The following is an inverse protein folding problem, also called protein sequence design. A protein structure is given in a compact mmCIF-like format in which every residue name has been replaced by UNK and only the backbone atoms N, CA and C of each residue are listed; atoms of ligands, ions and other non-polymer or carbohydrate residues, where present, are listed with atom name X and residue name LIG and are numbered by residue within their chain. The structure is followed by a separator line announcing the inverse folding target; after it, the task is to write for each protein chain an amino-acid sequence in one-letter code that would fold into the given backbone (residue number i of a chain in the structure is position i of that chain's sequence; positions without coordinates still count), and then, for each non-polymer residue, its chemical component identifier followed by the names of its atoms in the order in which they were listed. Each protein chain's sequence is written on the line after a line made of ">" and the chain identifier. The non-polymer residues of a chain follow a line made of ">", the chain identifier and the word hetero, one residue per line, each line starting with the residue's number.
data_IF_526156227331
#
_entry.id   IF_526156227331
#
_cell.length_a   1.000
_cell.length_b   1.000
_cell.length_c   1.000
_cell.angle_alpha   90.00
_cell.angle_beta   90.00
_cell.angle_gamma   90.00
#
_symmetry.space_group_name_H-M   'P 1'
#
loop_
_entity.id
_entity.type
_entity.pdbx_description
1 polymer ?
#
# COMPACT_ATOMS: atom_id res chain seq x y z
N UNK A 1 -15.56 -23.56 -17.61
CA UNK A 1 -14.12 -22.64 -17.39
C UNK A 1 -14.77 -21.13 -17.22
N UNK A 2 -14.77 -20.48 -15.99
CA UNK A 2 -14.60 -19.05 -16.32
C UNK A 2 -14.25 -17.97 -17.23
N UNK A 3 -14.56 -17.03 -17.67
CA UNK A 3 -14.19 -16.57 -18.17
C UNK A 3 -13.26 -15.06 -18.05
N UNK A 4 -12.81 -14.81 -16.51
CA UNK A 4 -12.41 -13.87 -16.11
C UNK A 4 -10.76 -13.64 -16.39
N UNK A 5 -10.58 -12.40 -16.62
CA UNK A 5 -9.24 -12.36 -16.68
C UNK A 5 -8.52 -11.39 -15.67
N UNK A 6 -7.51 -12.13 -14.33
CA UNK A 6 -7.32 -11.43 -13.77
C UNK A 6 -6.45 -10.67 -13.88
N UNK A 7 -6.27 -9.28 -13.25
CA UNK A 7 -5.27 -8.30 -13.09
C UNK A 7 -4.24 -8.31 -12.91
N UNK A 8 -3.55 -9.71 -13.19
CA UNK A 8 -2.24 -10.00 -12.17
C UNK A 8 -0.62 -9.01 -12.58
N UNK A 9 -0.62 -8.11 -11.51
CA UNK A 9 0.48 -6.71 -11.53
C UNK A 9 -0.30 -5.23 -12.46
N UNK A 10 -0.75 -5.84 -12.92
CA UNK A 10 -1.99 -4.42 -13.29
C UNK A 10 -2.54 -3.56 -12.47
N UNK A 11 -1.70 -2.39 -12.01
CA UNK A 11 -2.51 -1.56 -10.92
C UNK A 11 -3.28 -0.05 -11.97
N UNK A 12 -3.26 0.01 -13.24
CA UNK A 12 -3.90 1.38 -14.14
C UNK A 12 -5.75 0.62 -13.89
N UNK A 13 -6.60 1.29 -13.20
CA UNK A 13 -7.45 0.88 -13.25
C UNK A 13 -8.75 1.52 -14.65
N UNK A 14 -8.05 2.33 -15.85
CA UNK A 14 -8.68 2.34 -16.87
C UNK A 14 -8.47 1.19 -17.55
N UNK A 15 -6.92 0.77 -17.59
CA UNK A 15 -6.75 -0.59 -18.65
C UNK A 15 -7.68 -1.96 -17.95
N UNK A 16 -7.84 -1.82 -16.44
CA UNK A 16 -8.95 -2.92 -16.18
C UNK A 16 -9.90 -2.55 -16.59
N UNK A 17 -10.74 -1.61 -16.45
CA UNK A 17 -11.51 -1.34 -17.39
C UNK A 17 -12.24 -1.65 -18.47
N UNK A 18 -11.52 -1.14 -19.19
CA UNK A 18 -11.31 -1.23 -21.13
C UNK A 18 -10.99 -2.30 -21.23
N UNK A 19 -10.07 -3.06 -20.65
CA UNK A 19 -9.47 -5.01 -21.10
C UNK A 19 -10.35 -5.67 -20.92
N UNK A 20 -11.39 -5.36 -19.96
CA UNK A 20 -12.26 -6.32 -19.36
C UNK A 20 -11.85 -7.75 -18.58
N UNK A 21 -10.91 -6.78 -17.81
CA UNK A 21 -9.97 -7.76 -16.30
C UNK A 21 -11.30 -7.60 -15.31
N UNK A 22 -10.98 -8.90 -14.68
CA UNK A 22 -11.78 -8.92 -13.66
C UNK A 22 -11.59 -7.96 -12.74
N UNK A 23 -12.16 -7.18 -12.00
CA UNK A 23 -12.58 -6.39 -10.80
C UNK A 23 -13.23 -6.29 -9.63
N UNK A 24 -12.97 -6.21 -8.35
CA UNK A 24 -13.67 -6.46 -7.09
C UNK A 24 -13.94 -5.11 -6.57
N UNK A 25 -15.19 -4.76 -7.11
CA UNK A 25 -15.79 -3.22 -6.59
C UNK A 25 -15.91 -2.43 -5.19
N UNK A 26 -14.54 -1.96 -4.90
CA UNK A 26 -15.00 -0.83 -3.97
C UNK A 26 -14.77 0.53 -3.90
N UNK A 27 -15.80 0.43 -5.21
CA UNK A 27 -16.20 2.41 -5.55
C UNK A 27 -17.13 3.02 -4.78
N UNK A 28 -17.93 1.94 -3.70
CA UNK A 28 -18.66 2.46 -2.47
C UNK A 28 -17.94 2.62 -1.45
N UNK A 29 -17.00 2.39 -1.25
CA UNK A 29 -16.16 2.88 -0.12
C UNK A 29 -15.42 3.72 -0.37
N UNK A 30 -14.84 3.86 -2.11
CA UNK A 30 -14.10 5.24 -1.95
C UNK A 30 -14.78 6.44 -2.66
N UNK A 31 -16.16 6.19 -2.97
CA UNK A 31 -16.66 7.14 -2.79
C UNK A 31 -17.34 7.93 -1.31
N UNK A 32 -17.71 7.30 -0.06
CA UNK A 32 -17.53 7.41 1.26
C UNK A 32 -16.24 8.33 1.83
N UNK A 33 -15.23 7.78 1.07
CA UNK A 33 -13.63 8.44 1.44
C UNK A 33 -13.97 9.90 0.70
N UNK A 34 -14.26 10.47 -0.58
CA UNK A 34 -14.15 11.49 -1.00
C UNK A 34 -15.03 12.30 -0.38
N UNK A 35 -16.50 11.83 0.00
CA UNK A 35 -17.48 12.78 0.47
C UNK A 35 -16.93 12.71 2.07
N UNK A 36 -16.20 12.01 2.81
CA UNK A 36 -16.34 12.01 4.34
C UNK A 36 -14.94 13.23 4.68
N UNK A 37 -13.74 13.45 3.88
CA UNK A 37 -12.41 14.24 4.20
C UNK A 37 -12.16 14.61 2.94
N UNK A 38 -10.79 14.90 3.13
CA UNK A 38 -9.82 15.49 2.42
C UNK A 38 -8.52 15.06 2.11
N UNK A 39 -7.94 14.72 3.29
CA UNK A 39 -6.56 14.43 3.61
C UNK A 39 -6.83 13.43 4.22
N UNK A 40 -6.16 11.71 3.29
CA UNK A 40 -5.47 10.76 3.51
C UNK A 40 -4.67 10.41 3.75
N UNK A 41 -4.23 9.43 4.75
CA UNK A 41 -3.27 8.11 4.28
C UNK A 41 -3.87 6.99 4.50
N UNK A 42 -2.94 5.99 3.83
CA UNK A 42 -3.21 4.34 3.80
C UNK A 42 -1.44 3.79 3.73
N UNK A 43 -1.47 2.64 4.89
CA UNK A 43 -0.33 1.81 4.73
C UNK A 43 -1.17 0.77 4.42
N UNK A 44 -0.63 -0.34 3.58
CA UNK A 44 -1.47 -1.48 3.55
C UNK A 44 0.47 -2.51 3.18
N UNK A 45 0.11 -3.64 3.12
CA UNK A 45 1.32 -4.45 2.42
C UNK A 45 1.59 -4.13 1.10
N UNK A 46 3.24 -4.63 0.66
CA UNK A 46 2.83 -4.75 -0.73
C UNK A 46 1.52 -5.71 -1.74
N UNK A 47 1.43 -5.54 -2.87
CA UNK A 47 0.61 -6.23 -3.46
C UNK A 47 -0.80 -5.84 -3.18
N UNK A 48 -1.27 -5.43 -2.21
CA UNK A 48 -2.75 -5.42 -1.86
C UNK A 48 -3.77 -4.51 -2.34
N UNK A 49 -3.54 -3.83 -3.52
CA UNK A 49 -4.19 -2.92 -4.48
C UNK A 49 -3.88 -1.62 -4.07
N UNK A 50 -3.07 -0.45 -3.12
CA UNK A 50 -2.98 0.49 -2.85
C UNK A 50 -3.29 1.34 -4.22
N UNK A 51 -2.22 0.75 -5.93
CA UNK A 51 -1.71 1.92 -6.76
C UNK A 51 -3.14 1.71 -7.51
N UNK A 52 -3.78 0.36 -7.62
CA UNK A 52 -4.93 0.58 -8.39
C UNK A 52 -6.18 1.25 -7.48
N UNK A 53 -6.11 2.02 -5.84
CA UNK A 53 -6.77 2.28 -5.38
C UNK A 53 -6.85 3.98 -5.75
N UNK A 54 -5.40 4.31 -5.50
CA UNK A 54 -5.13 6.04 -6.40
C UNK A 54 -5.29 6.14 -8.20
N UNK A 55 -4.84 5.10 -8.56
CA UNK A 55 -5.69 5.08 -10.05
C UNK A 55 -7.24 4.99 -9.92
N UNK A 56 -7.68 4.81 -9.42
CA UNK A 56 -9.01 4.65 -9.41
C UNK A 56 -9.75 6.31 -8.50
N UNK A 57 -9.30 6.63 -7.74
CA UNK A 57 -9.40 7.81 -7.44
C UNK A 57 -9.48 8.87 -8.28
N UNK A 58 -8.16 8.80 -9.10
CA UNK A 58 -7.47 9.56 -10.41
C UNK A 58 -8.63 9.67 -11.28
N UNK A 59 -9.26 8.65 -11.44
CA UNK A 59 -10.53 8.43 -12.67
C UNK A 59 -11.47 8.91 -12.36
N UNK A 60 -11.75 8.51 -10.93
CA UNK A 60 -12.62 9.60 -10.78
C UNK A 60 -13.08 11.20 -10.55
N UNK A 61 -11.63 11.52 -10.33
CA UNK A 61 -11.12 13.00 -9.79
C UNK A 61 -11.26 14.07 -11.37
N UNK A 62 -11.02 12.61 -12.38
CA UNK A 62 -10.85 13.28 -13.68
C UNK A 62 -12.08 13.36 -14.55
N UNK A 63 -13.28 13.08 -13.45
CA UNK A 63 -14.86 12.67 -14.20
C UNK A 63 -14.55 11.60 -15.31
N UNK A 64 -13.96 10.93 -15.26
CA UNK A 64 -14.10 9.85 -16.36
C UNK A 64 -15.32 8.54 -16.14
N UNK A 65 -16.48 8.85 -15.81
CA UNK A 65 -17.05 8.54 -15.64
C UNK A 65 -17.60 7.19 -16.08
N UNK A 66 -17.59 6.81 -17.79
CA UNK A 66 -17.35 5.58 -18.71
C UNK A 66 -16.95 4.74 -17.66
N UNK A 67 -16.04 4.68 -17.04
CA UNK A 67 -14.70 3.39 -16.70
C UNK A 67 -15.56 3.24 -15.07
N UNK A 68 -16.83 3.72 -14.97
CA UNK A 68 -17.55 3.29 -13.68
C UNK A 68 -18.72 2.23 -13.91
N UNK A 69 -18.72 2.49 -15.11
CA UNK A 69 -20.21 1.84 -15.51
C UNK A 69 -20.20 0.26 -15.00
N UNK A 70 -21.48 0.34 -14.64
CA UNK A 70 -21.56 -1.29 -13.74
C UNK A 70 -21.14 -1.34 -12.27
N UNK A 71 -20.41 0.16 -11.56
CA UNK A 71 -20.09 -0.13 -10.88
C UNK A 71 -21.13 0.44 -9.60
N UNK A 72 -20.68 0.72 -8.24
CA UNK A 72 -21.60 0.90 -7.07
C UNK A 72 -21.12 2.17 -7.76
N UNK A 73 -20.23 3.28 -7.64
CA UNK A 73 -19.89 5.11 -7.57
C UNK A 73 -20.66 5.51 -8.91
N UNK A 74 -21.48 4.42 -9.89
CA UNK A 74 -21.75 4.92 -11.04
C UNK A 74 -23.47 5.53 -10.52
N UNK A 75 -24.04 5.10 -9.62
CA UNK A 75 -25.06 5.30 -9.18
C UNK A 75 -25.07 6.30 -7.82
N UNK A 76 -24.16 6.68 -7.17
CA UNK A 76 -23.76 7.20 -5.80
C UNK A 76 -23.72 8.69 -6.35
N UNK A 77 -22.73 8.50 -7.54
CA UNK A 77 -22.06 10.21 -8.02
C UNK A 77 -23.20 10.82 -9.12
N UNK A 78 -23.14 11.90 -8.71
CA UNK A 78 -24.45 12.67 -9.85
C UNK A 78 -23.07 13.66 -11.03
N UNK A 79 -22.75 14.21 -10.16
CA UNK A 79 -22.04 15.67 -10.89
C UNK A 79 -20.99 15.19 -11.82
N UNK A 80 -20.10 14.17 -10.98
CA UNK A 80 -18.90 13.81 -11.92
C UNK A 80 -17.39 14.67 -12.52
N UNK A 81 -17.67 16.07 -11.34
CA UNK A 81 -17.04 16.99 -11.54
C UNK A 81 -15.43 16.91 -11.60
N UNK A 82 -14.55 17.48 -12.81
CA UNK A 82 -13.84 17.31 -13.23
C UNK A 82 -12.86 17.81 -12.44
N UNK A 83 -12.03 17.69 -11.92
CA UNK A 83 -10.41 18.37 -11.16
C UNK A 83 -8.91 17.87 -11.68
N UNK A 84 -8.04 19.01 -11.25
CA UNK A 84 -6.42 18.99 -12.02
C UNK A 84 -5.96 17.83 -10.82
N UNK A 85 -5.56 17.06 -11.58
CA UNK A 85 -4.90 15.98 -10.66
C UNK A 85 -3.50 15.79 -10.44
N UNK A 86 -3.09 16.04 -9.69
CA UNK A 86 -1.19 15.90 -9.63
C UNK A 86 -0.79 14.69 -8.89
N UNK A 87 -0.52 13.58 -9.72
CA UNK A 87 -0.11 11.90 -8.92
C UNK A 87 1.16 11.67 -9.31
N UNK A 88 1.81 11.43 -7.94
CA UNK A 88 3.51 11.15 -8.14
C UNK A 88 3.53 9.73 -7.09
N UNK A 89 4.19 8.92 -8.21
CA UNK A 89 4.52 7.92 -7.92
C UNK A 89 6.44 8.04 -7.72
N UNK A 90 6.81 7.43 -5.81
CA UNK A 90 7.86 7.50 -5.70
C UNK A 90 8.32 6.42 -5.76
N UNK A 91 7.70 5.09 -6.46
CA UNK A 91 8.24 3.64 -6.84
C UNK A 91 9.09 3.78 -7.90
N UNK A 92 8.92 4.43 -9.12
CA UNK A 92 10.30 4.50 -10.33
C UNK A 92 11.25 4.56 -10.02
N UNK A 93 11.90 4.42 -9.22
CA UNK A 93 13.16 4.90 -9.51
C UNK A 93 13.94 3.93 -8.12
N UNK A 94 15.48 3.82 -7.68
CA UNK A 94 16.46 3.44 -7.12
C UNK A 94 16.95 4.39 -6.50
N UNK A 95 16.93 4.80 -5.22
CA UNK A 95 17.65 5.69 -4.16
C UNK A 95 18.92 5.54 -3.53
N UNK A 96 19.72 5.64 -4.18
CA UNK A 96 21.16 5.48 -4.02
C UNK A 96 21.75 6.79 -3.19
N UNK A 97 21.35 7.59 -3.71
CA UNK A 97 22.01 9.16 -3.34
C UNK A 97 21.29 10.26 -3.20
N UNK A 98 21.58 11.26 -2.49
CA UNK A 98 20.72 12.10 -2.09
C UNK A 98 19.93 13.27 -3.03
N UNK A 99 20.47 13.37 -3.71
CA UNK A 99 20.12 13.84 -5.47
C UNK A 99 18.74 12.76 -6.14
N UNK A 100 18.75 11.67 -6.10
CA UNK A 100 17.76 11.12 -6.70
C UNK A 100 16.27 10.76 -5.94
N UNK A 101 15.86 11.09 -5.21
CA UNK A 101 14.52 11.98 -4.68
C UNK A 101 14.16 13.44 -5.63
N UNK A 102 14.86 14.49 -5.76
CA UNK A 102 14.79 15.45 -5.96
C UNK A 102 14.84 14.99 -7.61
N UNK A 103 15.63 14.53 -8.32
CA UNK A 103 15.41 14.34 -9.44
C UNK A 103 14.32 13.26 -9.75
N UNK A 104 13.83 12.71 -9.32
CA UNK A 104 12.34 11.82 -9.32
C UNK A 104 11.01 13.01 -9.40
N UNK A 105 11.32 13.65 -8.54
CA UNK A 105 10.00 14.70 -8.40
C UNK A 105 9.83 15.37 -9.59
N UNK A 106 11.38 16.14 -9.50
CA UNK A 106 11.35 17.10 -10.83
C UNK A 106 11.07 16.56 -12.13
N UNK A 107 11.04 15.52 -12.69
CA UNK A 107 10.49 15.10 -13.55
C UNK A 107 9.26 14.88 -13.62
N UNK A 108 8.33 14.18 -13.00
CA UNK A 108 7.11 14.14 -12.25
C UNK A 108 6.61 15.65 -12.39
N UNK A 109 6.93 16.54 -11.53
CA UNK A 109 6.54 17.60 -11.89
C UNK A 109 6.74 18.70 -13.14
N UNK A 110 7.33 18.23 -14.15
CA UNK A 110 7.94 18.75 -15.43
C UNK A 110 6.39 18.62 -16.27
N UNK A 111 6.40 17.29 -15.98
CA UNK A 111 5.04 16.98 -17.29
C UNK A 111 3.54 17.40 -16.68
N UNK A 112 3.45 17.98 -15.47
CA UNK A 112 2.34 18.89 -15.19
C UNK A 112 2.34 20.40 -15.37
N UNK A 113 3.78 20.93 -14.69
CA UNK A 113 3.92 22.40 -15.69
C UNK A 113 4.13 22.15 -17.27
N UNK A 114 4.14 21.59 -17.78
CA UNK A 114 4.30 21.90 -19.42
C UNK A 114 2.64 21.58 -19.84
N UNK A 115 1.67 21.57 -18.56
CA UNK A 115 0.50 21.51 -18.69
C UNK A 115 -0.68 22.83 -18.25
N UNK A 116 0.12 23.04 -16.90
CA UNK A 116 -0.99 24.03 -16.16
C UNK A 116 0.02 25.55 -16.01
N UNK A 117 1.23 25.23 -16.45
CA UNK A 117 2.62 26.44 -16.04
C UNK A 117 3.63 25.96 -14.95
N UNK A 118 4.34 27.44 -15.00
CA UNK A 118 5.47 27.40 -13.96
C UNK A 118 6.08 28.48 -14.01
N UNK A 119 6.88 28.81 -13.10
CA UNK A 119 7.39 30.23 -12.67
C UNK A 119 8.61 30.21 -12.90
N UNK A 120 9.84 30.64 -13.32
CA UNK A 120 11.22 31.00 -13.61
C UNK A 120 12.23 30.87 -12.40
N UNK A 121 11.26 31.67 -11.44
CA UNK A 121 11.79 32.22 -9.99
C UNK A 121 11.88 31.04 -8.98
N UNK A 122 10.91 29.76 -9.20
CA UNK A 122 11.10 29.16 -8.56
C UNK A 122 12.10 28.11 -8.40
N UNK A 123 12.90 28.24 -6.95
CA UNK A 123 14.59 27.24 -7.29
C UNK A 123 14.58 25.84 -6.74
N UNK A 124 13.22 25.39 -5.75
CA UNK A 124 12.82 24.34 -4.84
C UNK A 124 12.08 23.12 -5.20
N UNK A 125 12.34 21.99 -5.21
CA UNK A 125 10.65 21.51 -5.45
C UNK A 125 9.69 21.26 -4.97
N UNK A 126 9.56 22.00 -3.99
CA UNK A 126 8.47 22.69 -2.85
C UNK A 126 7.83 24.20 -3.68
N UNK A 127 8.88 24.79 -4.14
CA UNK A 127 8.21 26.03 -4.51
C UNK A 127 6.96 25.78 -5.67
N UNK A 128 8.54 25.16 -6.16
CA UNK A 128 7.42 24.26 -8.09
C UNK A 128 6.38 24.01 -7.42
N UNK A 129 5.74 22.36 -6.63
CA UNK A 129 4.53 22.66 -6.23
C UNK A 129 3.52 23.82 -5.44
N UNK A 130 3.99 24.33 -5.24
CA UNK A 130 3.26 25.67 -4.45
C UNK A 130 2.42 26.47 -5.65
N UNK A 131 3.37 26.56 -6.67
CA UNK A 131 3.10 27.58 -7.97
C UNK A 131 2.51 26.60 -8.63
N UNK A 132 2.34 25.26 -9.13
CA UNK A 132 2.03 24.46 -9.07
C UNK A 132 0.28 24.11 -9.88
N UNK A 133 0.23 24.09 -7.84
CA UNK A 133 -0.87 23.88 -7.46
C UNK A 133 -1.93 25.05 -7.68
N UNK A 134 -1.41 26.27 -7.47
CA UNK A 134 -1.77 27.26 -7.43
C UNK A 134 -2.64 27.75 -9.21
N UNK A 135 -1.88 27.68 -10.07
CA UNK A 135 -1.53 27.26 -11.65
C UNK A 135 -2.59 26.75 -12.24
N UNK A 136 -2.55 25.62 -11.49
CA UNK A 136 -3.75 24.05 -12.12
C UNK A 136 -4.86 24.85 -11.70
N UNK A 137 -4.85 25.36 -10.24
CA UNK A 137 -6.43 25.75 -9.89
C UNK A 137 -7.14 26.94 -10.46
N UNK A 138 -5.97 27.96 -10.73
CA UNK A 138 -6.45 28.85 -11.45
C UNK A 138 -7.08 28.45 -12.82
N UNK A 139 -6.27 27.82 -13.70
CA UNK A 139 -5.98 27.33 -14.69
C UNK A 139 -7.87 26.68 -15.16
N UNK A 140 -8.11 25.88 -14.43
CA UNK A 140 -9.22 25.20 -14.43
C UNK A 140 -10.21 25.79 -13.39
N UNK A 141 -10.44 26.75 -12.67
CA UNK A 141 -11.32 26.82 -11.80
C UNK A 141 -11.62 26.18 -10.88
N UNK A 142 -10.53 24.89 -10.51
CA UNK A 142 -11.29 24.18 -9.84
C UNK A 142 -9.98 23.73 -8.76
N UNK A 143 -10.42 22.96 -7.45
CA UNK A 143 -9.30 22.89 -6.33
C UNK A 143 -8.57 21.35 -6.66
N UNK A 144 -7.24 21.26 -6.77
CA UNK A 144 -6.49 20.08 -7.14
C UNK A 144 -6.73 18.80 -5.94
N UNK A 145 -6.87 18.19 -6.79
CA UNK A 145 -6.09 16.59 -6.44
C UNK A 145 -4.65 16.29 -6.03
N UNK A 146 -4.55 15.65 -4.87
CA UNK A 146 -2.83 15.17 -4.77
C UNK A 146 -3.07 13.82 -4.63
N UNK A 147 -2.07 12.81 -5.22
CA UNK A 147 -2.42 11.46 -5.01
C UNK A 147 -0.50 11.23 -4.80
N UNK A 148 -0.09 10.41 -4.13
CA UNK A 148 0.96 10.04 -3.87
C UNK A 148 0.84 8.33 -3.78
N UNK A 149 1.67 7.71 -4.34
CA UNK A 149 2.34 6.47 -4.13
C UNK A 149 3.30 5.93 -3.33
N UNK A 150 3.76 4.99 -3.01
CA UNK A 150 4.60 4.74 -2.26
C UNK A 150 5.87 5.63 -1.71
N UNK A 151 4.96 6.46 -0.79
CA UNK A 151 5.69 7.98 -0.45
C UNK A 151 7.08 7.52 0.44
N UNK A 152 6.98 6.21 1.19
CA UNK A 152 8.02 5.67 1.99
C UNK A 152 8.91 4.78 1.48
N UNK A 153 9.04 4.70 0.54
CA UNK A 153 10.14 4.35 -0.52
C UNK A 153 11.47 4.87 -0.32
N UNK A 154 11.48 6.41 -0.45
CA UNK A 154 13.08 6.72 -0.32
C UNK A 154 13.65 6.15 0.77
N UNK A 155 12.83 6.05 2.02
CA UNK A 155 13.20 6.29 3.15
C UNK A 155 13.31 4.86 3.65
N UNK A 156 12.76 3.53 2.84
CA UNK A 156 12.71 2.25 3.26
C UNK A 156 14.03 1.87 2.35
N UNK A 157 14.40 2.64 1.74
CA UNK A 157 15.40 2.41 0.75
C UNK A 157 17.15 2.73 1.75
N UNK A 158 17.03 3.70 2.26
CA UNK A 158 18.13 4.56 2.74
C UNK A 158 18.05 3.91 4.53
N UNK A 159 17.46 2.51 4.61
CA UNK A 159 17.77 2.31 5.73
C UNK A 159 19.33 1.56 6.02
N UNK A 160 19.71 1.81 7.17
CA UNK A 160 21.73 1.34 7.49
C UNK A 160 22.04 2.84 6.58
N UNK A 161 21.73 4.17 6.07
CA UNK A 161 22.30 5.19 5.30
C UNK A 161 21.49 6.27 6.33
N UNK A 162 22.20 6.61 7.37
CA UNK A 162 21.52 7.63 8.48
C UNK A 162 21.35 8.40 7.68
N UNK A 163 22.57 8.94 7.20
CA UNK A 163 22.48 10.11 6.88
C UNK A 163 21.50 10.54 5.61
N UNK A 164 21.81 9.38 4.48
CA UNK A 164 20.99 9.76 3.39
C UNK A 164 19.24 9.92 3.70
N UNK A 165 19.03 9.03 4.84
CA UNK A 165 17.76 9.08 5.19
C UNK A 165 17.09 10.40 5.84
N UNK A 166 17.92 11.07 6.90
CA UNK A 166 17.82 12.60 7.29
C UNK A 166 17.62 13.47 6.12
N UNK A 167 18.35 13.07 4.97
CA UNK A 167 18.46 13.86 3.75
C UNK A 167 16.71 13.72 3.19
N UNK A 168 16.47 12.30 3.23
CA UNK A 168 14.87 12.04 2.36
C UNK A 168 13.86 12.63 2.98
N UNK A 169 14.21 12.14 4.40
CA UNK A 169 13.45 12.95 5.13
C UNK A 169 12.77 14.12 5.31
N UNK A 170 14.40 15.14 5.57
CA UNK A 170 14.22 16.77 5.48
C UNK A 170 13.14 16.93 3.99
N UNK A 171 13.77 16.68 2.88
CA UNK A 171 13.27 16.85 1.76
C UNK A 171 11.38 16.48 1.66
N UNK A 172 11.32 15.36 1.84
CA UNK A 172 10.03 14.72 1.88
C UNK A 172 8.63 15.90 3.20
N UNK A 173 9.65 15.99 4.15
CA UNK A 173 8.67 16.92 5.11
C UNK A 173 8.91 18.34 4.52
N UNK A 174 9.44 18.96 3.52
CA UNK A 174 9.30 20.30 3.20
C UNK A 174 8.48 20.41 1.99
N UNK A 175 8.45 19.07 0.97
CA UNK A 175 7.76 18.61 -0.33
C UNK A 175 5.85 18.77 0.69
N UNK A 176 6.07 17.89 1.48
CA UNK A 176 4.06 17.74 1.81
C UNK A 176 4.22 18.81 2.97
N UNK A 177 4.94 19.39 3.43
CA UNK A 177 4.89 20.80 3.83
C UNK A 177 3.58 21.94 3.22
N UNK A 178 3.81 21.76 1.46
CA UNK A 178 3.13 22.66 1.12
C UNK A 178 1.75 22.58 1.20
N UNK A 179 1.16 20.95 1.30
CA UNK A 179 -0.07 20.65 1.41
C UNK A 179 -1.02 21.55 2.48
N UNK A 180 -0.40 21.60 3.68
CA UNK A 180 -0.83 22.15 4.66
C UNK A 180 -0.98 23.88 4.11
N UNK A 181 0.15 25.16 3.66
CA UNK A 181 0.03 26.41 3.14
C UNK A 181 -1.15 26.68 1.84
N UNK A 182 -1.20 25.44 1.00
CA UNK A 182 -1.92 25.34 0.25
C UNK A 182 -3.73 24.73 0.59
N UNK A 183 -3.77 24.65 1.18
CA UNK A 183 -4.96 23.96 2.04
C UNK A 183 -6.39 24.66 1.07
N UNK A 184 -6.52 25.78 0.59
CA UNK A 184 -7.65 26.33 0.23
C UNK A 184 -7.62 26.18 -1.01
N UNK A 185 -6.42 25.85 -1.77
CA UNK A 185 -6.37 24.83 -3.47
C UNK A 185 -6.72 23.71 -3.56
N UNK A 186 -6.31 23.18 -1.65
CA UNK A 186 -6.51 21.32 -2.14
C UNK A 186 -7.99 21.09 -2.31
N UNK A 187 -8.57 19.88 -2.97
CA UNK A 187 -9.75 19.30 -3.11
C UNK A 187 -9.39 18.41 -1.85
N UNK A 188 -8.38 17.49 -2.62
CA UNK A 188 -7.97 15.97 -1.70
C UNK A 188 -6.76 15.74 -1.79
N UNK A 189 -6.64 15.13 -1.00
CA UNK A 189 -5.34 14.19 -0.53
C UNK A 189 -4.93 13.48 -0.48
N UNK A 190 -4.51 12.24 -1.10
CA UNK A 190 -4.05 10.68 -0.41
C UNK A 190 -2.63 10.12 -0.70
N UNK A 191 -2.09 9.82 0.30
CA UNK A 191 -0.62 9.36 0.49
C UNK A 191 -0.73 7.38 1.05
N UNK A 192 0.11 6.87 0.06
CA UNK A 192 -0.06 5.56 0.33
C UNK A 192 1.10 4.77 0.44
N UNK A 193 1.95 4.21 0.95
CA UNK A 193 2.96 3.28 1.48
C UNK A 193 2.82 1.93 2.18
N UNK A 194 3.76 1.34 2.49
CA UNK A 194 4.41 0.18 3.08
C UNK A 194 3.72 0.41 4.53
N UNK A 195 4.53 1.08 4.78
CA UNK A 195 5.36 1.82 6.27
C UNK A 195 4.69 2.95 6.56
N UNK A 196 4.93 3.59 7.76
CA UNK A 196 4.05 4.64 8.57
C UNK A 196 5.38 5.37 8.92
N UNK A 197 6.60 5.29 7.89
CA UNK A 197 7.98 5.94 8.01
C UNK A 197 7.63 7.28 7.89
N UNK A 198 8.63 7.76 9.48
CA UNK A 198 8.30 8.87 9.37
C UNK A 198 6.87 10.14 9.43
N UNK A 199 5.95 9.31 10.00
CA UNK A 199 4.55 9.79 10.04
C UNK A 199 4.65 11.22 11.33
N UNK A 200 5.35 10.78 12.28
CA UNK A 200 5.81 11.86 13.09
C UNK A 200 6.76 12.93 12.98
N UNK A 201 7.56 12.55 12.50
CA UNK A 201 8.57 13.59 11.65
C UNK A 201 8.32 14.23 10.54
N UNK A 202 7.94 13.42 9.23
CA UNK A 202 7.76 13.98 7.82
C UNK A 202 6.02 14.66 7.86
N UNK A 203 5.69 14.00 8.28
CA UNK A 203 3.83 14.94 8.52
C UNK A 203 3.50 15.68 9.70
N UNK A 204 4.57 15.52 10.50
CA UNK A 204 4.24 16.49 11.63
C UNK A 204 3.61 17.42 11.88
N UNK A 205 3.56 18.24 10.46
CA UNK A 205 3.43 19.93 10.61
C UNK A 205 1.44 19.21 9.56
N UNK A 206 1.74 18.24 8.86
CA UNK A 206 -0.09 18.06 8.41
C UNK A 206 -1.12 17.27 9.59
N UNK A 207 -1.65 18.30 10.24
CA UNK A 207 -2.10 17.73 11.74
C UNK A 207 -3.51 17.17 11.07
N UNK A 208 -4.17 17.71 9.50
CA UNK A 208 -5.35 17.10 9.08
C UNK A 208 -5.20 16.20 8.24
N UNK A 209 -4.01 15.46 8.37
CA UNK A 209 -4.12 13.72 7.38
C UNK A 209 -4.21 12.55 8.21
N UNK A 210 -5.87 12.30 7.96
CA UNK A 210 -6.27 11.39 8.26
C UNK A 210 -6.03 9.77 8.28
N UNK A 211 -4.98 9.51 9.05
CA UNK A 211 -4.44 7.60 9.05
C UNK A 211 -5.91 6.51 8.70
N UNK A 212 -6.12 5.78 7.92
CA UNK A 212 -6.92 5.39 7.69
C UNK A 212 -6.84 3.76 7.64
N UNK A 213 -5.91 3.52 8.11
CA UNK A 213 -5.09 2.02 7.79
C UNK A 213 -4.98 1.18 9.01
N UNK A 214 -5.76 1.38 10.32
CA UNK A 214 -6.28 0.98 11.57
C UNK A 214 -8.17 1.44 11.40
N UNK A 215 -8.64 1.81 10.69
CA UNK A 215 -10.09 2.16 10.56
C UNK A 215 -10.62 0.94 10.56
N UNK A 216 -11.74 0.36 11.20
CA UNK A 216 -12.99 -0.68 10.67
C UNK A 216 -13.78 -0.19 9.50
N UNK A 217 -13.85 0.86 9.55
CA UNK A 217 -14.60 1.17 7.98
C UNK A 217 -14.04 1.27 7.06
N UNK A 218 -12.54 1.40 7.11
CA UNK A 218 -11.74 1.17 5.65
C UNK A 218 -10.62 0.12 5.48
N UNK A 219 -11.09 -1.37 6.19
CA UNK A 219 -10.05 -2.39 6.47
C UNK A 219 -10.32 -3.12 5.16
N UNK A 220 -11.61 -2.84 4.64
CA UNK A 220 -11.62 -3.47 2.78
C UNK A 220 -11.41 -2.93 2.01
N UNK A 221 -10.83 -1.61 1.98
CA UNK A 221 -10.80 -0.58 0.94
C UNK A 221 -9.74 -1.40 0.15
N UNK A 222 -8.57 -1.65 0.58
CA UNK A 222 -8.06 -3.09 -0.14
C UNK A 222 -7.94 -4.47 0.51
N UNK A 223 -7.13 -5.20 -0.50
CA UNK A 223 -7.29 -6.47 -0.43
C UNK A 223 -8.50 -7.48 -0.75
N UNK A 224 -8.73 -8.33 -0.51
CA UNK A 224 -10.09 -9.30 -0.20
C UNK A 224 -10.84 -9.87 0.39
N UNK A 225 -11.72 -9.40 0.35
CA UNK A 225 -12.38 -10.04 2.19
C UNK A 225 -13.03 -11.77 1.49
N UNK A 226 -13.14 -12.29 2.74
CA UNK A 226 -14.03 -13.72 2.43
C UNK A 226 -15.16 -13.77 1.90
N UNK A 227 -16.03 -12.60 2.20
CA UNK A 227 -17.76 -12.49 1.36
C UNK A 227 -17.01 -12.16 0.21
N UNK A 228 -16.30 -11.02 -0.18
CA UNK A 228 -16.02 -10.79 -1.66
C UNK A 228 -15.60 -12.01 -2.18
N UNK A 229 -14.70 -12.66 -1.47
CA UNK A 229 -13.93 -13.94 -2.24
C UNK A 229 -15.36 -14.43 -2.92
N UNK A 230 -16.02 -15.22 -1.81
CA UNK A 230 -17.59 -15.93 -2.13
C UNK A 230 -18.45 -15.10 -3.31
N UNK A 231 -18.99 -14.33 -3.20
CA UNK A 231 -19.69 -12.94 -4.01
C UNK A 231 -19.11 -13.07 -5.50
N UNK A 232 -18.26 -13.24 -5.74
CA UNK A 232 -17.50 -13.01 -6.85
C UNK A 232 -16.44 -14.11 -7.56
N UNK A 233 -16.20 -14.85 -7.28
CA UNK A 233 -15.55 -16.04 -7.46
C UNK A 233 -16.26 -17.82 -6.95
N UNK A 234 -17.11 -17.27 -7.07
CA UNK A 234 -17.82 -19.01 -6.51
C UNK A 234 -17.07 -20.45 -7.89
N UNK A 235 -17.89 -19.72 -9.12
CA UNK A 235 -17.20 -20.57 -10.04
C UNK A 235 -15.89 -20.91 -10.29
N UNK A 236 -14.91 -20.10 -10.22
CA UNK A 236 -14.04 -20.19 -9.69
C UNK A 236 -13.13 -21.03 -8.72
N UNK A 237 -13.74 -21.10 -7.07
CA UNK A 237 -13.86 -21.83 -6.29
C UNK A 237 -13.65 -23.32 -6.63
N UNK A 238 -15.00 -23.52 -7.24
CA UNK A 238 -15.43 -24.80 -7.91
C UNK A 238 -14.17 -25.83 -8.90
N UNK A 239 -14.36 -24.91 -9.97
CA UNK A 239 -12.84 -25.42 -10.41
C UNK A 239 -11.64 -25.21 -10.24
N UNK A 240 -11.50 -24.79 -9.29
CA UNK A 240 -10.22 -24.87 -8.63
C UNK A 240 -10.18 -26.00 -7.51
N UNK A 241 -11.70 -26.65 -6.86
CA UNK A 241 -11.88 -27.31 -6.10
C UNK A 241 -11.66 -29.07 -7.10
N UNK A 242 -12.13 -28.33 -8.23
CA UNK A 242 -12.52 -29.82 -9.24
C UNK A 242 -10.82 -29.98 -9.64
N UNK A 243 -10.10 -28.80 -10.19
CA UNK A 243 -8.82 -29.39 -10.41
C UNK A 243 -7.32 -29.72 -9.52
N UNK A 244 -7.75 -29.85 -8.31
CA UNK A 244 -7.14 -30.22 -7.05
C UNK A 244 -7.94 -31.73 -6.70
N UNK A 245 -9.09 -32.41 -7.34
CA UNK A 245 -9.39 -32.95 -6.55
C UNK A 245 -9.86 -33.41 -5.34
N UNK A 246 -10.28 -32.19 -4.20
CA UNK A 246 -10.71 -31.11 -3.30
C UNK A 246 -12.26 -30.99 -3.72
N UNK A 247 -12.94 -31.21 -2.05
CA UNK A 247 -14.11 -30.67 -2.15
C UNK A 247 -14.33 -29.19 -1.80
N UNK A 248 -15.66 -28.50 -2.74
CA UNK A 248 -15.37 -27.11 -2.57
C UNK A 248 -15.20 -26.82 -1.20
N UNK A 249 -15.66 -27.00 0.34
CA UNK A 249 -15.17 -26.65 1.48
C UNK A 249 -13.60 -26.71 2.10
N UNK A 250 -12.94 -27.62 0.97
CA UNK A 250 -11.79 -27.79 1.60
C UNK A 250 -10.76 -27.19 0.61
N UNK A 251 -11.16 -26.49 -0.27
CA UNK A 251 -10.62 -25.58 -1.00
C UNK A 251 -10.44 -24.32 -0.18
N UNK A 252 -11.60 -23.82 -0.02
CA UNK A 252 -12.09 -23.16 0.75
C UNK A 252 -11.08 -22.61 2.72
N UNK A 253 -11.27 -23.78 2.66
CA UNK A 253 -10.14 -23.70 4.24
C UNK A 253 -8.71 -23.95 3.45
N UNK A 254 -8.24 -24.13 2.59
CA UNK A 254 -7.00 -24.43 2.05
C UNK A 254 -6.02 -22.96 1.67
N UNK A 255 -7.44 -22.34 1.17
CA UNK A 255 -7.15 -20.78 0.16
C UNK A 255 -6.98 -19.78 1.70
N UNK A 256 -7.62 -19.73 2.48
CA UNK A 256 -7.63 -19.52 3.70
C UNK A 256 -6.52 -19.52 4.37
N UNK A 257 -5.92 -20.64 4.90
CA UNK A 257 -5.03 -20.57 5.58
C UNK A 257 -3.60 -20.58 4.69
N UNK A 258 -3.74 -20.63 3.58
CA UNK A 258 -2.42 -20.30 2.74
C UNK A 258 -2.35 -18.76 2.21
N UNK A 259 -3.35 -17.83 2.17
CA UNK A 259 -3.54 -16.47 1.99
C UNK A 259 -4.15 -15.95 2.43
N UNK A 260 -5.03 -15.83 3.47
CA UNK A 260 -6.28 -14.66 4.22
C UNK A 260 -5.44 -14.92 5.71
N UNK A 261 -5.99 -13.83 6.08
CA UNK A 261 -5.57 -13.44 7.53
C UNK A 261 -4.61 -12.71 8.14
N UNK A 262 -4.28 -11.81 6.90
CA UNK A 262 -4.22 -10.06 7.41
C UNK A 262 -5.08 -9.38 8.10
N UNK A 263 -5.00 -9.09 9.29
CA UNK A 263 -5.95 -8.29 10.26
C UNK A 263 -5.10 -6.85 10.72
N UNK A 264 -5.65 -5.68 10.44
CA UNK A 264 -5.09 -4.44 10.33
C UNK A 264 -5.86 -3.68 11.65
N UNK A 265 -6.66 -4.37 12.45
CA UNK A 265 -6.91 -4.13 13.61
C UNK A 265 -7.36 -5.30 14.02
N UNK A 266 -7.64 -4.99 15.96
CA UNK A 266 -7.94 -6.34 16.72
C UNK A 266 -9.73 -6.93 16.54
N UNK A 267 -10.17 -5.84 16.04
CA UNK A 267 -11.55 -6.97 15.74
C UNK A 267 -11.71 -6.83 14.19
N UNK A 268 -10.99 -6.95 13.18
CA UNK A 268 -11.24 -6.85 11.87
C UNK A 268 -11.38 -8.25 11.45
N UNK A 269 -12.46 -8.48 10.17
CA UNK A 269 -12.12 -9.81 9.69
C UNK A 269 -10.68 -10.03 8.88
N UNK A 270 -10.17 -10.76 8.29
CA UNK A 270 -9.04 -11.35 7.95
C UNK A 270 -9.48 -10.93 6.50
N UNK A 271 -8.26 -10.73 6.09
CA UNK A 271 -7.96 -10.41 4.17
C UNK A 271 -7.19 -10.64 3.99
N UNK A 272 -7.22 -11.09 2.30
CA UNK A 272 -6.67 -12.33 1.17
C UNK A 272 -5.50 -11.38 0.87
N UNK A 273 -4.40 -11.65 0.26
CA UNK A 273 -3.49 -10.67 -0.32
C UNK A 273 -4.16 -10.74 -1.89
N UNK A 274 -4.25 -10.07 -2.33
CA UNK A 274 -5.23 -10.22 -3.83
C UNK A 274 -4.26 -10.74 -5.07
N UNK A 275 -2.44 -10.37 -4.82
CA UNK A 275 -1.94 -11.13 -5.75
C UNK A 275 -1.52 -12.59 -5.36
N UNK A 276 -1.72 -12.88 -4.32
CA UNK A 276 -1.41 -14.09 -4.09
C UNK A 276 -2.53 -15.25 -4.48
N UNK A 277 -3.61 -14.44 -3.95
CA UNK A 277 -4.71 -15.30 -4.37
C UNK A 277 -5.13 -15.37 -5.80
N UNK A 278 -5.28 -14.23 -6.74
CA UNK A 278 -5.76 -14.39 -8.17
C UNK A 278 -4.42 -15.33 -9.07
N UNK A 279 -3.05 -15.43 -8.59
CA UNK A 279 -2.30 -15.85 -9.00
C UNK A 279 -2.80 -17.28 -8.86
N UNK A 280 -3.11 -18.09 -7.38
CA UNK A 280 -3.81 -19.32 -7.29
C UNK A 280 -4.63 -19.91 -7.95
N UNK A 281 -5.83 -19.05 -8.61
CA UNK A 281 -6.82 -19.14 -9.43
C UNK A 281 -6.46 -19.25 -10.33
N UNK A 282 -5.35 -18.52 -11.44
CA UNK A 282 -4.90 -18.88 -12.74
C UNK A 282 -4.11 -19.58 -13.14
N UNK A 283 -3.63 -20.12 -11.79
CA UNK A 283 -2.46 -21.68 -11.81
C UNK A 283 -3.58 -22.94 -11.16
N UNK A 284 -4.91 -22.38 -10.54
CA UNK A 284 -5.03 -23.86 -9.73
C UNK A 284 -4.12 -24.50 -8.68
N UNK A 285 -3.53 -23.58 -8.45
CA UNK A 285 -2.14 -24.44 -7.64
C UNK A 285 -1.59 -23.17 -6.36
N UNK A 286 -1.30 -24.05 -5.20
CA UNK A 286 -0.47 -22.98 -4.18
C UNK A 286 0.94 -22.90 -4.33
N UNK A 287 1.08 -21.68 -4.19
CA UNK A 287 2.58 -21.20 -4.10
C UNK A 287 2.66 -20.24 -3.21
N UNK A 288 4.35 -19.77 -3.26
CA UNK A 288 4.68 -18.79 -2.46
C UNK A 288 4.76 -17.66 -3.20
N UNK A 289 3.74 -17.13 -4.17
CA UNK A 289 3.52 -15.94 -5.58
C UNK A 289 4.29 -14.73 -4.62
N UNK A 290 3.60 -14.04 -3.42
CA UNK A 290 4.03 -12.81 -2.62
C UNK A 290 5.37 -12.83 -2.54
N UNK A 291 6.08 -13.99 -1.73
CA UNK A 291 7.59 -13.89 -1.73
C UNK A 291 8.37 -14.12 -2.87
N UNK A 292 7.55 -14.13 -4.02
CA UNK A 292 8.39 -14.27 -5.34
C UNK A 292 8.69 -12.78 -6.19
N UNK A 293 7.73 -12.20 -5.74
CA UNK A 293 7.83 -10.58 -5.73
C UNK A 293 9.38 -10.00 -5.32
N UNK A 294 9.93 -11.09 -4.95
CA UNK A 294 11.22 -10.14 -4.34
C UNK A 294 10.98 -9.69 -2.52
N UNK A 295 11.93 -10.39 -2.03
CA UNK A 295 11.93 -10.19 -0.29
C UNK A 295 12.66 -8.81 -0.49
N UNK A 296 12.06 -7.13 0.42
CA UNK A 296 12.64 -6.47 0.31
C UNK A 296 14.83 -6.99 1.19
N UNK A 297 14.88 -5.82 0.45
CA UNK A 297 17.13 -6.39 1.01
C UNK A 297 17.15 -5.26 2.15
N UNK A 298 15.97 -4.26 2.51
CA UNK A 298 16.01 -3.57 3.67
C UNK A 298 15.84 -4.33 5.18
N UNK A 299 14.96 -5.37 4.95
CA UNK A 299 14.23 -6.40 5.67
C UNK A 299 15.38 -7.09 6.72
N UNK A 300 16.32 -7.21 5.60
CA UNK A 300 17.74 -8.54 5.90
C UNK A 300 18.76 -7.16 6.72
N UNK A 301 19.15 -6.34 6.02
CA UNK A 301 19.55 -5.47 6.95
C UNK A 301 19.13 -4.79 8.29
N UNK A 302 17.90 -4.67 8.31
CA UNK A 302 17.08 -4.48 9.63
C UNK A 302 17.31 -5.54 10.43
N UNK A 303 17.04 -6.50 10.26
CA UNK A 303 17.35 -8.10 11.23
C UNK A 303 18.29 -8.26 11.90
N UNK A 304 19.38 -8.00 10.90
CA UNK A 304 20.94 -7.87 11.29
C UNK A 304 21.31 -7.15 11.99
N UNK A 305 21.01 -5.56 11.68
CA UNK A 305 21.25 -4.71 12.51
C UNK A 305 20.87 -4.77 13.95
N UNK A 306 19.77 -5.33 14.26
CA UNK A 306 19.13 -5.73 15.39
C UNK A 306 19.36 -6.81 16.66
N UNK A 307 19.92 -7.67 15.37
CA UNK A 307 20.01 -9.28 16.21
C UNK A 307 19.14 -9.58 16.44
N UNK A 308 17.55 -9.46 15.27
CA UNK A 308 16.35 -9.77 15.86
C UNK A 308 16.74 -11.82 16.35
N UNK A 309 16.00 -11.83 17.22
CA UNK A 309 15.91 -13.70 17.40
C UNK A 309 14.16 -14.05 16.75
N UNK A 310 14.40 -14.66 15.64
CA UNK A 310 13.46 -14.99 14.78
C UNK A 310 12.68 -16.10 15.47
N UNK A 311 12.50 -16.69 16.67
CA UNK A 311 11.74 -17.66 17.26
C UNK A 311 10.36 -17.01 18.20
N UNK A 312 10.65 -15.25 18.41
CA UNK A 312 10.06 -14.43 18.95
C UNK A 312 9.38 -13.97 17.90
N UNK A 313 9.29 -14.20 16.98
CA UNK A 313 8.22 -13.57 15.96
C UNK A 313 6.94 -13.90 15.72
N UNK A 314 6.81 -15.56 15.78
CA UNK A 314 5.50 -16.20 16.24
C UNK A 314 4.50 -15.71 17.23
N UNK A 315 5.17 -14.63 18.48
CA UNK A 315 4.72 -14.72 19.67
C UNK A 315 5.20 -13.27 19.76
N UNK A 316 4.89 -12.38 19.16
CA UNK A 316 5.25 -10.84 19.98
C UNK A 316 4.40 -10.38 20.07
N UNK A 317 4.86 -9.49 21.15
CA UNK A 317 4.14 -8.65 21.74
C UNK A 317 4.17 -7.13 21.76
N UNK A 318 3.03 -6.25 21.40
CA UNK A 318 3.68 -4.80 21.09
C UNK A 318 2.11 -3.74 21.54
N UNK A 319 2.79 -2.42 21.72
CA UNK A 319 2.05 -1.62 22.66
C UNK A 319 1.27 -1.03 20.82
N UNK A 320 0.53 -0.41 20.76
CA UNK A 320 -0.20 0.82 19.50
C UNK A 320 0.19 1.64 19.26
N UNK A 321 1.03 1.98 20.27
CA UNK A 321 2.32 3.16 19.56
C UNK A 321 3.22 2.67 19.21
N UNK A 322 3.92 1.58 18.99
CA UNK A 322 5.06 0.61 18.81
C UNK A 322 4.43 0.73 17.24
N UNK A 323 3.32 -0.14 16.99
CA UNK A 323 2.74 -0.35 15.80
C UNK A 323 2.52 0.80 14.76
N UNK A 324 2.13 2.08 15.34
CA UNK A 324 1.93 3.12 14.53
C UNK A 324 2.40 4.15 14.06
N UNK A 325 4.18 4.02 14.70
CA UNK A 325 5.27 4.45 14.24
C UNK A 325 6.43 3.80 13.36
N UNK A 326 7.02 4.22 12.72
CA UNK A 326 8.30 3.54 12.17
C UNK A 326 9.10 4.83 12.96
N UNK A 327 10.38 4.91 13.74
CA UNK A 327 11.22 5.52 13.95
C UNK A 327 12.64 5.37 13.17
N UNK A 328 13.02 5.37 12.18
CA UNK A 328 14.43 5.51 12.22
C UNK A 328 15.66 5.23 12.96
N UNK A 329 15.36 5.68 14.40
CA UNK A 329 16.50 5.66 15.25
C UNK A 329 16.18 4.63 16.19
N UNK A 330 14.80 4.07 15.79
CA UNK A 330 14.20 2.83 16.76
C UNK A 330 15.31 1.42 16.68
N UNK A 331 15.58 0.74 17.75
CA UNK A 331 16.15 -0.27 17.81
C UNK A 331 15.30 -1.31 17.97
N UNK A 332 13.93 -1.11 17.39
CA UNK A 332 12.62 -2.11 16.93
C UNK A 332 11.97 -2.27 15.75
N UNK A 333 12.55 -3.42 15.04
CA UNK A 333 12.50 -3.64 13.97
C UNK A 333 10.99 -4.34 13.56
N UNK A 334 10.65 -4.68 14.96
CA UNK A 334 8.41 -4.90 14.92
C UNK A 334 7.86 -4.35 14.19
N UNK A 335 7.78 -2.96 14.27
CA UNK A 335 6.67 -1.57 13.40
C UNK A 335 7.02 -2.22 12.10
N UNK A 336 8.10 -2.29 11.09
CA UNK A 336 8.63 -2.35 10.10
C UNK A 336 8.15 -3.70 9.34
N UNK A 337 8.62 -4.43 10.29
CA UNK A 337 8.06 -6.16 10.26
C UNK A 337 6.51 -6.33 9.60
N UNK A 338 5.86 -5.76 10.50
CA UNK A 338 4.09 -6.02 10.62
C UNK A 338 3.74 -4.77 9.86
N UNK A 339 3.97 -4.17 9.62
CA UNK A 339 3.55 -2.78 8.24
C UNK A 339 4.11 -3.76 7.17
N UNK A 340 4.80 -4.07 6.53
CA UNK A 340 5.71 -4.76 5.55
C UNK A 340 5.21 -6.25 5.16
N UNK A 341 3.48 -6.49 5.90
CA UNK A 341 2.92 -7.66 6.12
C UNK A 341 3.25 -9.15 6.21
N UNK A 342 4.82 -9.21 6.84
CA UNK A 342 5.32 -10.58 7.49
C UNK A 342 4.99 -10.86 9.08
N UNK A 343 3.81 -9.92 9.69
CA UNK A 343 3.49 -9.92 10.99
C UNK A 343 1.61 -9.60 10.90
N UNK A 344 1.36 -9.82 11.20
CA UNK A 344 -0.01 -9.40 11.83
C UNK A 344 -0.72 -9.73 13.09
N UNK A 345 -1.55 -8.94 13.36
CA UNK A 345 -2.55 -8.77 14.56
C UNK A 345 -2.80 -10.41 14.81
N UNK A 346 -2.85 -10.88 15.89
CA UNK A 346 -3.60 -12.61 16.34
C UNK A 346 -4.28 -12.01 17.21
N UNK A 347 -4.28 -11.37 17.98
CA UNK A 347 -5.13 -10.91 19.37
C UNK A 347 -4.89 -9.54 20.09
N UNK A 348 -5.63 -8.97 20.93
CA UNK A 348 -5.72 -7.93 21.35
C UNK A 348 -5.87 -8.43 23.01
N UNK A 349 -5.19 -7.72 24.10
CA UNK A 349 -5.22 -7.45 25.41
C UNK A 349 -6.17 -6.18 25.94
N UNK A 350 -7.17 -6.32 26.48
CA UNK A 350 -7.72 -5.25 26.25
C UNK A 350 -7.55 -4.87 27.87
N UNK A 351 -6.96 -5.07 28.14
CA UNK A 351 -6.68 -4.68 30.29
C UNK A 351 -5.25 -3.87 29.84
N UNK A 352 -4.28 -4.26 29.04
CA UNK A 352 -3.14 -4.34 29.04
C UNK A 352 -2.30 -2.94 27.94
N UNK A 353 -3.44 -3.07 26.99
CA UNK A 353 -3.44 -2.57 25.16
C UNK A 353 -1.93 -2.85 24.69
N UNK A 354 -2.21 -4.27 24.99
CA UNK A 354 -1.12 -4.90 24.19
C UNK A 354 -1.95 -5.76 22.64
N UNK A 355 -0.74 -5.39 22.07
CA UNK A 355 -0.87 -6.53 20.44
C UNK A 355 -0.62 -7.83 20.65
N UNK A 356 -0.85 -9.02 20.17
CA UNK A 356 0.01 -10.11 20.24
C UNK A 356 -0.31 -10.22 18.66
N UNK A 357 1.51 -10.48 18.34
CA UNK A 357 1.27 -10.53 16.36
C UNK A 357 1.71 -11.98 16.31
N UNK A 358 1.61 -12.34 14.85
CA UNK A 358 2.14 -13.72 14.43
C UNK A 358 1.96 -13.38 12.63
N UNK A 359 2.32 -14.45 12.19
CA UNK A 359 2.49 -14.34 10.11
C UNK A 359 1.05 -14.71 10.56
N UNK A 360 0.49 -13.95 8.97
CA UNK A 360 -0.34 -13.70 8.47
C UNK A 360 -1.23 -15.03 7.99
N UNK A 361 -0.49 -16.12 7.42
CA UNK A 361 -0.52 -17.23 6.88
C UNK A 361 0.28 -18.01 6.45
N UNK A 362 0.51 -19.51 6.15
CA UNK A 362 0.89 -20.39 5.59
C UNK A 362 2.06 -19.79 4.60
N UNK A 363 1.39 -19.43 3.58
CA UNK A 363 2.63 -18.53 2.26
C UNK A 363 3.52 -17.43 2.88
N UNK A 364 3.57 -17.03 3.41
CA UNK A 364 4.18 -15.66 4.92
C UNK A 364 5.55 -16.34 5.53
N UNK A 365 4.72 -17.56 6.21
CA UNK A 365 5.26 -18.47 7.74
C UNK A 365 6.52 -19.10 6.74
N UNK A 366 5.93 -19.57 5.35
CA UNK A 366 6.76 -20.63 4.85
C UNK A 366 8.06 -19.66 4.39
N UNK A 367 7.09 -18.81 3.57
CA UNK A 367 8.50 -17.99 2.72
C UNK A 367 9.37 -17.29 3.58
N UNK A 368 9.07 -16.87 4.86
CA UNK A 368 9.87 -16.17 5.50
C UNK A 368 11.11 -17.16 5.97
N UNK A 369 10.81 -17.70 6.71
CA UNK A 369 12.06 -18.71 7.02
C UNK A 369 12.82 -19.40 6.12
N UNK A 370 12.12 -20.21 4.59
CA UNK A 370 13.29 -20.07 3.65
C UNK A 370 14.02 -19.02 3.03
N UNK A 371 13.47 -17.91 3.36
CA UNK A 371 14.28 -16.73 2.32
C UNK A 371 15.28 -16.58 4.19
N UNK A 372 15.55 -16.33 4.99
CA UNK A 372 15.84 -15.80 6.10
C UNK A 372 17.05 -17.36 6.57
N UNK A 373 16.95 -18.22 6.88
CA UNK A 373 18.15 -19.20 6.61
C UNK A 373 18.74 -19.09 6.12
N UNK A 374 19.39 -18.93 5.04
CA UNK A 374 20.68 -18.87 4.33
C UNK A 374 21.44 -17.88 4.91
N UNK A 375 20.56 -16.59 5.58
CA UNK A 375 21.29 -15.29 6.47
C UNK A 375 21.71 -15.98 8.17
N UNK A 376 21.27 -17.09 8.30
CA UNK A 376 21.44 -17.14 9.94
C UNK A 376 21.88 -18.44 10.17
N UNK A 377 22.03 -19.34 9.57
CA UNK A 377 22.22 -20.94 9.01
C UNK A 377 23.97 -20.35 8.66
N UNK A 378 25.31 -20.53 9.95
CA UNK A 378 26.49 -20.50 9.31
C UNK A 378 26.50 -21.60 8.07
N UNK A 379 27.10 -20.60 6.90
CA UNK A 379 27.20 -21.60 5.15
C UNK A 379 27.82 -22.83 6.02
N UNK A 380 28.75 -23.66 6.29
CA UNK A 380 29.47 -24.34 6.85
C UNK A 380 28.50 -25.62 7.41
N UNK A 381 27.09 -25.40 7.85
CA UNK A 381 25.78 -26.23 8.17
C UNK A 381 24.94 -26.28 7.15
N UNK A 382 24.54 -26.12 5.91
CA UNK A 382 23.78 -26.07 5.26
C UNK A 382 24.14 -27.41 4.42
N UNK A 383 26.01 -27.51 3.90
CA UNK A 383 26.32 -28.60 3.30
C UNK A 383 25.91 -30.13 3.73
N UNK A 384 25.34 -29.88 5.14
CA UNK A 384 25.39 -31.16 5.72
C UNK A 384 24.53 -31.73 5.91
N UNK A 385 22.83 -30.98 5.17
CA UNK A 385 21.61 -31.54 5.46
C UNK A 385 21.07 -31.41 4.34
N UNK A 386 21.51 -31.80 3.13
CA UNK A 386 20.97 -32.47 2.19
C UNK A 386 21.70 -33.74 1.67
#
# INVERSE_FOLDING_TARGET
>A
MSSKIYPIGIQNFEKIRKDGYFYIDKTALIYKLVKTGSYYFLSRPRRFGKSLLLSTLEAYFKGRKELFEGLAMESLEKDWIEYPVIHLDLNAKKFDTENDLIRLIDRQLLVYEAQYGSCSSDETIDDRLVTLIRLAAEKTGQRVVILVDEYDKPMLQAIGRDELQEEYRSTLKAFYGVMKSMDGYIKFAMLTGVTKFGKVSVFSDLNNLNDISMWNQYIDICGVSDQELHDNLEVELSEFADARGMTYNEICVALREYYDGYHFTHNSIGMYNPFSLLNAFLRNEFGSYWFETGTPTYLVELLKKHHYDLQRMAHEETSAEVLNSVDSTSDNPIPVIYQSGYLTIKGYDEEFGIYRLGFPNREVEEGFIKFLLPFYANTNAVESAF
#
